data_IF_898591681614
#
_entry.id   IF_898591681614
#
_cell.length_a   1.000
_cell.length_b   1.000
_cell.length_c   1.000
_cell.angle_alpha   90.00
_cell.angle_beta   90.00
_cell.angle_gamma   90.00
#
_symmetry.space_group_name_H-M   'P 1'
#
loop_
_entity.id
_entity.type
_entity.pdbx_description
1 polymer ?
#
# COMPACT_ATOMS: atom_id res chain seq x y z
N UNK A 1 -16.06 -41.41 28.03
CA UNK A 1 -17.21 -40.85 27.78
C UNK A 1 -16.89 -39.34 27.65
N UNK A 2 -16.58 -39.19 26.05
CA UNK A 2 -16.49 -37.29 26.19
C UNK A 2 -18.01 -36.96 26.12
N UNK A 3 -18.15 -35.93 27.47
CA UNK A 3 -19.55 -35.34 27.59
C UNK A 3 -19.77 -34.09 26.12
N UNK A 4 -20.83 -34.08 26.39
CA UNK A 4 -21.79 -33.19 24.85
C UNK A 4 -20.70 -31.56 24.81
N UNK A 5 -20.30 -31.34 26.54
CA UNK A 5 -19.57 -30.15 26.83
C UNK A 5 -18.37 -29.90 26.40
N UNK A 6 -17.93 -31.28 26.48
CA UNK A 6 -16.32 -31.29 25.62
C UNK A 6 -16.01 -31.10 24.85
N UNK A 7 -16.85 -32.11 24.07
CA UNK A 7 -16.76 -32.15 22.32
C UNK A 7 -17.15 -30.95 21.68
N UNK A 8 -17.96 -29.93 22.60
CA UNK A 8 -18.22 -28.33 22.04
C UNK A 8 -16.35 -27.82 22.37
N UNK A 9 -16.27 -27.92 23.68
CA UNK A 9 -15.20 -27.37 24.05
C UNK A 9 -13.95 -27.59 22.97
N UNK A 10 -13.35 -28.97 22.57
CA UNK A 10 -12.71 -29.49 21.61
C UNK A 10 -12.68 -28.63 20.23
N UNK A 11 -14.52 -28.87 19.59
CA UNK A 11 -14.07 -28.37 18.35
C UNK A 11 -14.61 -26.56 18.64
N UNK A 12 -14.42 -26.00 19.59
CA UNK A 12 -14.32 -24.52 19.48
C UNK A 12 -12.54 -24.61 19.71
N UNK A 13 -11.81 -25.28 20.59
CA UNK A 13 -10.98 -24.71 20.42
C UNK A 13 -9.75 -25.00 19.46
N UNK A 14 -10.72 -26.08 18.13
CA UNK A 14 -9.61 -26.45 16.86
C UNK A 14 -10.20 -25.33 15.63
N UNK A 15 -11.59 -24.70 16.44
CA UNK A 15 -12.23 -23.31 15.50
C UNK A 15 -11.61 -22.65 15.55
N UNK A 16 -11.00 -22.26 17.24
CA UNK A 16 -10.48 -20.88 17.46
C UNK A 16 -8.65 -21.41 17.78
N UNK A 17 -8.20 -22.56 17.33
CA UNK A 17 -6.44 -22.46 17.14
C UNK A 17 -6.62 -21.65 16.09
N UNK A 18 -5.72 -20.41 16.10
CA UNK A 18 -5.50 -19.38 14.36
C UNK A 18 -4.21 -20.88 14.12
N UNK A 19 -5.02 -20.73 12.47
CA UNK A 19 -4.31 -21.23 11.61
C UNK A 19 -2.98 -21.05 11.59
N UNK A 20 -2.00 -21.26 12.58
CA UNK A 20 -0.47 -20.61 12.42
C UNK A 20 -0.10 -20.25 10.71
N UNK A 21 -1.30 -19.55 10.48
CA UNK A 21 -0.89 -18.83 9.06
C UNK A 21 0.25 -17.78 9.44
N UNK A 22 1.12 -17.66 8.42
CA UNK A 22 2.30 -17.05 9.31
C UNK A 22 1.60 -15.58 9.14
N UNK A 23 2.46 -15.11 9.79
CA UNK A 23 1.96 -13.93 10.30
C UNK A 23 2.57 -13.06 9.10
N UNK A 24 1.47 -12.02 8.52
CA UNK A 24 1.94 -11.45 7.23
C UNK A 24 2.76 -10.28 7.35
N UNK A 25 3.63 -10.37 6.54
CA UNK A 25 4.95 -9.43 6.53
C UNK A 25 4.39 -8.20 6.40
N UNK A 26 4.90 -7.48 7.49
CA UNK A 26 4.41 -6.18 7.99
C UNK A 26 4.40 -5.13 6.90
N UNK A 27 5.38 -5.28 6.06
CA UNK A 27 6.05 -4.63 4.42
C UNK A 27 4.33 -5.02 3.79
N UNK A 28 4.36 -6.02 3.11
CA UNK A 28 3.09 -6.75 3.02
C UNK A 28 1.96 -6.04 3.42
N UNK A 29 1.82 -5.79 4.83
CA UNK A 29 0.82 -5.06 5.05
C UNK A 29 0.43 -3.58 5.27
N UNK A 30 1.66 -2.80 5.12
CA UNK A 30 1.83 -1.33 4.61
C UNK A 30 1.55 -0.90 3.34
N UNK A 31 2.23 -2.27 2.19
CA UNK A 31 2.00 -1.74 0.88
C UNK A 31 0.57 -1.94 0.64
N UNK A 32 -0.36 -3.18 1.08
CA UNK A 32 -1.95 -3.62 0.84
C UNK A 32 -2.34 -1.79 1.76
N UNK A 33 -2.20 -0.98 2.69
CA UNK A 33 -2.78 0.02 3.50
C UNK A 33 -2.20 1.56 2.54
N UNK A 34 -0.87 1.59 1.83
CA UNK A 34 -0.80 2.37 1.38
C UNK A 34 -1.57 1.97 -0.23
N UNK A 35 -1.67 1.06 -0.73
CA UNK A 35 -2.80 0.81 -1.79
C UNK A 35 -3.75 1.39 -1.86
N UNK A 36 -4.50 1.04 -1.19
CA UNK A 36 -5.47 1.47 -0.37
C UNK A 36 -6.08 2.93 -0.10
N UNK A 37 -5.34 3.44 0.45
CA UNK A 37 -4.93 4.85 0.74
C UNK A 37 -4.95 5.77 -0.43
N UNK A 38 -3.74 5.16 -1.26
CA UNK A 38 -3.52 5.99 -2.73
C UNK A 38 -5.23 5.67 -3.32
N UNK A 39 -5.88 4.35 -3.62
CA UNK A 39 -7.25 4.00 -4.72
C UNK A 39 -8.18 5.31 -3.64
N UNK A 40 -8.14 5.42 -2.40
CA UNK A 40 -9.28 6.28 -1.93
C UNK A 40 -9.05 7.49 -2.26
N UNK A 41 -7.71 8.26 -2.45
CA UNK A 41 -7.77 9.42 -2.95
C UNK A 41 -7.58 9.78 -4.27
N UNK A 42 -7.09 9.10 -4.85
CA UNK A 42 -7.79 8.79 -6.44
C UNK A 42 -9.48 9.29 -6.62
N UNK A 43 -10.45 8.39 -5.78
CA UNK A 43 -11.39 7.86 -6.17
C UNK A 43 -12.40 9.40 -5.61
N UNK A 44 -11.91 10.28 -4.82
CA UNK A 44 -12.27 11.27 -3.93
C UNK A 44 -11.99 12.34 -5.00
N UNK A 45 -10.74 12.42 -5.86
CA UNK A 45 -10.58 13.01 -6.80
C UNK A 45 -11.54 12.85 -8.10
N UNK A 46 -11.28 11.87 -8.54
CA UNK A 46 -12.76 11.03 -9.74
C UNK A 46 -14.04 11.95 -9.04
N UNK A 47 -14.54 11.64 -7.84
CA UNK A 47 -15.95 11.99 -7.31
C UNK A 47 -15.79 13.51 -7.39
N UNK A 48 -14.78 14.52 -6.98
CA UNK A 48 -15.14 15.80 -7.17
C UNK A 48 -15.27 16.11 -8.70
N UNK A 49 -14.58 15.55 -10.10
CA UNK A 49 -15.12 16.18 -11.20
C UNK A 49 -16.26 15.47 -11.58
N UNK A 50 -16.57 13.76 -11.28
CA UNK A 50 -17.48 13.03 -12.42
C UNK A 50 -19.11 12.69 -11.31
N UNK A 51 -19.17 13.39 -10.12
CA UNK A 51 -20.10 13.12 -9.11
C UNK A 51 -20.75 14.50 -9.33
N UNK A 52 -20.02 15.70 -8.36
CA UNK A 52 -20.06 16.76 -7.98
C UNK A 52 -19.92 17.67 -9.34
N UNK A 53 -19.23 17.64 -10.70
CA UNK A 53 -18.68 18.62 -11.34
C UNK A 53 -17.75 20.09 -10.66
N UNK A 54 -17.03 20.37 -11.85
CA UNK A 54 -16.25 21.14 -11.36
C UNK A 54 -17.26 22.50 -10.49
N UNK A 55 -17.86 22.52 -10.57
CA UNK A 55 -18.61 24.18 -9.74
C UNK A 55 -20.38 23.35 -9.34
N UNK A 56 -20.47 21.93 -9.08
CA UNK A 56 -21.70 21.52 -8.26
C UNK A 56 -21.53 21.51 -6.77
N UNK A 57 -22.65 21.61 -6.11
CA UNK A 57 -22.58 21.95 -4.92
C UNK A 57 -22.40 20.35 -4.26
N UNK A 58 -21.31 20.71 -2.89
CA UNK A 58 -20.96 19.59 -2.29
C UNK A 58 -21.74 19.72 -1.10
N UNK A 59 -21.33 18.50 -0.31
CA UNK A 59 -21.53 18.12 1.11
C UNK A 59 -21.02 18.59 1.77
N UNK A 60 -21.77 19.16 3.12
CA UNK A 60 -21.16 20.33 4.13
C UNK A 60 -19.73 19.16 4.17
N UNK A 61 -19.29 18.21 5.03
CA UNK A 61 -18.84 17.08 5.30
C UNK A 61 -17.47 16.88 4.42
N UNK A 62 -17.77 17.21 2.90
CA UNK A 62 -16.95 17.07 1.78
C UNK A 62 -14.93 17.67 1.87
N UNK A 63 -14.67 18.70 2.62
CA UNK A 63 -13.99 19.25 2.99
C UNK A 63 -13.17 18.59 3.78
N UNK A 64 -13.97 18.28 5.35
CA UNK A 64 -13.36 17.20 5.96
C UNK A 64 -12.55 15.66 5.36
N UNK A 65 -13.79 14.94 4.84
CA UNK A 65 -13.77 13.79 4.03
C UNK A 65 -12.10 13.83 3.29
N UNK A 66 -11.84 14.76 2.17
CA UNK A 66 -10.87 14.86 1.92
C UNK A 66 -9.71 15.13 2.19
N UNK A 67 -9.46 15.71 3.82
CA UNK A 67 -8.30 15.85 4.76
C UNK A 67 -8.23 14.69 5.32
N UNK A 68 -9.14 14.14 5.38
CA UNK A 68 -9.02 12.57 6.10
C UNK A 68 -8.59 11.96 5.46
N UNK A 69 -9.08 11.79 4.13
CA UNK A 69 -8.21 10.92 2.49
C UNK A 69 -6.40 10.77 2.58
N UNK A 70 -6.21 12.86 2.72
CA UNK A 70 -4.91 12.81 2.60
C UNK A 70 -4.24 12.46 3.67
N UNK A 71 -4.52 12.84 5.09
CA UNK A 71 -4.32 12.04 5.94
C UNK A 71 -3.74 10.76 5.94
N UNK A 72 -4.40 10.27 5.74
CA UNK A 72 -4.30 8.64 6.34
C UNK A 72 -3.49 8.14 4.52
N UNK A 73 -3.80 8.89 3.98
CA UNK A 73 -2.44 8.57 2.48
C UNK A 73 -0.97 9.07 2.85
N UNK A 74 -1.16 10.01 3.15
CA UNK A 74 0.29 10.27 4.13
C UNK A 74 0.74 9.53 5.24
N UNK A 75 0.01 9.00 6.16
CA UNK A 75 0.21 8.13 7.46
C UNK A 75 0.58 6.60 6.92
N UNK A 76 0.18 6.30 5.68
CA UNK A 76 0.22 4.44 5.32
C UNK A 76 1.76 4.83 4.84
N UNK A 77 1.61 5.62 3.75
CA UNK A 77 3.29 5.98 3.07
C UNK A 77 4.12 6.32 4.05
N UNK A 78 4.08 7.00 5.16
CA UNK A 78 5.47 7.63 6.37
C UNK A 78 5.32 5.85 6.91
N UNK A 79 4.18 5.26 7.22
CA UNK A 79 4.47 3.50 7.84
C UNK A 79 5.18 3.04 6.52
N UNK A 80 4.96 2.75 5.62
CA UNK A 80 5.49 1.81 4.44
C UNK A 80 7.29 2.89 4.34
N UNK A 81 7.54 3.64 4.24
CA UNK A 81 8.81 4.03 4.30
C UNK A 81 9.44 3.76 5.36
N UNK A 82 9.38 3.63 6.70
CA UNK A 82 10.09 3.39 7.69
C UNK A 82 10.75 2.05 7.55
N UNK A 83 9.84 1.50 6.91
CA UNK A 83 9.95 -0.22 6.82
C UNK A 83 11.27 -0.80 5.74
N UNK A 84 12.07 -1.64 6.09
CA UNK A 84 13.51 -2.03 5.04
C UNK A 84 12.78 -3.38 4.51
N UNK A 85 12.49 -3.83 3.26
CA UNK A 85 12.38 -4.96 2.71
C UNK A 85 13.81 -5.89 3.17
N UNK A 86 13.41 -6.95 3.70
CA UNK A 86 14.81 -7.71 4.01
C UNK A 86 14.54 -8.95 3.10
N UNK A 87 13.55 -9.86 2.36
CA UNK A 87 13.63 -10.56 1.65
C UNK A 87 13.09 -9.72 0.19
N UNK A 88 13.69 -10.70 -1.00
CA UNK A 88 13.38 -10.54 -2.44
C UNK A 88 12.43 -10.17 -3.03
N UNK A 89 11.59 -11.26 -2.12
CA UNK A 89 9.79 -11.40 -2.20
C UNK A 89 9.51 -9.91 -2.04
N UNK A 90 9.53 -9.25 -1.00
CA UNK A 90 9.48 -8.23 -0.10
C UNK A 90 10.23 -6.81 -0.90
N UNK A 91 11.27 -6.96 -1.64
CA UNK A 91 11.87 -6.00 -2.53
C UNK A 91 11.38 -5.97 -4.00
N UNK A 92 10.40 -6.60 -4.45
CA UNK A 92 9.97 -7.22 -5.22
C UNK A 92 8.53 -6.38 -5.17
N UNK A 93 8.25 -6.62 -4.44
CA UNK A 93 6.40 -6.10 -3.92
C UNK A 93 6.76 -4.57 -3.76
N UNK A 94 7.83 -4.10 -3.27
CA UNK A 94 7.97 -2.72 -3.21
C UNK A 94 8.07 -2.03 -4.27
N UNK A 95 8.92 -2.82 -5.17
CA UNK A 95 9.22 -2.02 -6.27
C UNK A 95 8.10 -2.32 -7.38
N UNK A 96 7.08 -3.20 -7.27
CA UNK A 96 6.05 -3.49 -7.84
C UNK A 96 4.91 -2.04 -7.41
N UNK A 97 4.84 -2.09 -6.33
CA UNK A 97 4.06 -0.44 -5.42
C UNK A 97 4.48 0.29 -5.99
N UNK A 98 5.83 0.96 -5.91
CA UNK A 98 6.02 2.39 -6.75
C UNK A 98 6.01 2.27 -8.81
N UNK A 99 6.45 1.19 -8.88
CA UNK A 99 5.79 1.23 -10.60
C UNK A 99 4.12 1.06 -10.84
N UNK A 100 3.71 0.46 -10.09
CA UNK A 100 1.61 0.46 -10.10
C UNK A 100 1.53 2.55 -10.17
N UNK A 101 2.16 2.76 -8.88
CA UNK A 101 1.88 4.03 -9.12
C UNK A 101 2.25 5.07 -9.83
N UNK A 102 3.35 4.73 -10.56
CA UNK A 102 4.13 5.62 -11.40
C UNK A 102 3.29 5.32 -12.54
N UNK A 103 3.05 4.11 -13.31
CA UNK A 103 1.62 3.96 -14.18
C UNK A 103 0.89 4.90 -13.71
N UNK A 104 -0.14 4.65 -12.93
CA UNK A 104 -1.29 5.15 -12.75
C UNK A 104 -1.41 6.91 -13.15
N UNK A 105 -0.19 7.46 -12.69
CA UNK A 105 -0.36 8.83 -12.83
C UNK A 105 0.40 9.70 -14.06
N UNK A 106 1.02 8.76 -15.14
CA UNK A 106 1.52 8.77 -16.39
C UNK A 106 2.34 9.91 -15.99
N UNK A 107 2.44 10.49 -14.72
CA UNK A 107 3.54 11.59 -14.47
C UNK A 107 5.07 11.20 -14.54
N UNK A 108 6.00 11.82 -15.43
CA UNK A 108 7.75 11.01 -15.07
C UNK A 108 8.20 11.93 -13.88
N UNK A 109 7.67 12.73 -13.26
CA UNK A 109 8.37 13.55 -12.14
C UNK A 109 7.64 11.91 -10.42
N UNK A 110 6.37 11.50 -10.61
CA UNK A 110 6.36 10.27 -10.03
C UNK A 110 7.19 9.67 -10.18
N UNK A 111 7.83 8.53 -11.24
CA UNK A 111 8.57 8.03 -11.65
C UNK A 111 10.34 8.18 -10.95
N UNK A 112 10.76 9.65 -11.42
CA UNK A 112 11.50 9.93 -11.10
C UNK A 112 11.54 9.76 -9.48
N UNK A 113 10.77 10.16 -8.56
CA UNK A 113 10.62 10.66 -7.39
C UNK A 113 10.34 9.13 -6.56
N UNK A 114 10.11 8.19 -7.00
CA UNK A 114 9.62 6.82 -6.88
C UNK A 114 11.44 6.20 -6.94
N UNK A 115 11.87 6.15 -8.20
CA UNK A 115 13.69 5.98 -8.25
C UNK A 115 14.20 6.79 -7.25
N UNK A 116 13.82 7.59 -6.59
CA UNK A 116 14.85 8.11 -5.37
C UNK A 116 14.82 7.69 -4.62
N UNK A 117 13.37 7.53 -3.98
CA UNK A 117 12.98 6.69 -2.74
C UNK A 117 13.52 5.46 -2.79
N UNK A 118 12.86 4.30 -3.82
CA UNK A 118 13.74 3.25 -3.55
C UNK A 118 15.45 3.01 -3.53
N UNK A 119 16.14 4.32 -4.35
CA UNK A 119 17.64 3.99 -4.05
C UNK A 119 17.98 4.11 -2.43
N UNK A 120 16.91 5.22 -1.98
CA UNK A 120 17.34 5.35 -0.56
C UNK A 120 16.96 4.32 0.49
N UNK A 121 15.88 3.63 0.24
CA UNK A 121 15.37 2.36 0.76
C UNK A 121 16.53 1.36 0.72
N UNK A 122 17.44 0.16 -0.72
CA UNK A 122 17.77 -1.00 -0.44
C UNK A 122 19.27 -0.04 -0.48
N UNK A 123 19.59 1.46 0.35
CA UNK A 123 20.55 1.52 0.52
C UNK A 123 20.61 1.18 2.04
N UNK A 124 20.00 0.78 2.51
CA UNK A 124 19.76 0.54 4.20
C UNK A 124 20.17 -0.32 4.54
N UNK A 125 20.86 -0.88 5.64
CA UNK A 125 21.78 -1.79 6.11
C UNK A 125 20.18 -2.74 6.62
N UNK A 126 20.39 -3.99 5.73
CA UNK A 126 19.97 -4.81 6.22
C UNK A 126 18.62 -5.43 4.80
N UNK A 127 18.60 -4.33 4.02
CA UNK A 127 17.95 -4.37 2.79
C UNK A 127 18.54 -5.31 1.76
N UNK A 128 17.32 -6.44 1.37
CA UNK A 128 17.52 -7.10 0.33
C UNK A 128 18.10 -6.55 -0.70
N UNK A 129 18.53 -7.25 -1.71
CA UNK A 129 19.15 -6.54 -3.17
C UNK A 129 17.91 -6.21 -4.03
N UNK A 130 18.43 -4.83 -4.48
CA UNK A 130 17.46 -4.04 -5.17
C UNK A 130 16.74 -5.16 -6.48
N UNK A 131 15.76 -5.02 -6.81
CA UNK A 131 15.40 -6.14 -8.21
C UNK A 131 15.39 -5.29 -9.52
N UNK A 132 15.52 -5.78 -10.55
CA UNK A 132 15.47 -5.33 -11.69
C UNK A 132 14.89 -4.18 -11.99
N UNK A 133 14.47 -2.70 -12.42
CA UNK A 133 13.55 -1.91 -12.40
C UNK A 133 12.19 -2.10 -13.51
N UNK A 134 10.91 -2.30 -13.06
CA UNK A 134 10.32 -2.36 -14.69
C UNK A 134 9.99 -1.05 -15.28
N UNK A 135 9.67 -1.20 -16.45
CA UNK A 135 9.69 0.06 -17.79
C UNK A 135 9.13 1.46 -17.39
N UNK A 136 8.18 0.95 -16.38
CA UNK A 136 7.14 2.03 -15.78
C UNK A 136 8.14 2.87 -15.20
N UNK A 137 9.59 2.38 -14.39
CA UNK A 137 10.39 3.32 -13.58
C UNK A 137 11.54 3.46 -14.17
N UNK A 138 11.87 3.15 -15.44
CA UNK A 138 13.07 3.46 -16.09
C UNK A 138 13.25 4.87 -16.66
N UNK A 139 14.39 5.02 -16.54
CA UNK A 139 14.69 6.66 -17.14
C UNK A 139 13.86 6.85 -18.76
N UNK A 140 13.37 7.86 -19.23
CA UNK A 140 13.47 7.65 -20.81
C UNK A 140 14.53 7.78 -21.30
N UNK A 141 14.90 7.67 -22.59
CA UNK A 141 16.00 7.45 -23.32
C UNK A 141 16.71 8.85 -23.28
N UNK A 142 17.74 9.38 -23.42
CA UNK A 142 18.72 10.38 -23.11
C UNK A 142 17.81 11.27 -24.95
N UNK A 143 17.64 12.12 -25.57
CA UNK A 143 17.27 12.75 -26.61
C UNK A 143 18.04 13.46 -26.70
#
# INVERSE_FOLDING_TARGET
MPTRRTAIATALAMIAAPALGAVPSPLFVAIRRARLADAAHQQAGRDTLDVFGLHGPRPAYWRAYRFGVMAERYSARRALYALTPATADEAAALVAYFAERAAITGNPETARAARRRLRKVFARPGAAPAPALPPALKPPAPS
#
